data_IF_381774672938
#
_entry.id   IF_381774672938
#
_cell.length_a   1.000
_cell.length_b   1.000
_cell.length_c   1.000
_cell.angle_alpha   90.00
_cell.angle_beta   90.00
_cell.angle_gamma   90.00
#
_symmetry.space_group_name_H-M   'P 1'
#
loop_
_entity.id
_entity.type
_entity.pdbx_description
1 polymer ?
#
# COMPACT_ATOMS: atom_id res chain seq x y z
N UNK A 1 32.53 9.78 0.11
CA UNK A 1 30.92 10.16 0.96
C UNK A 1 30.11 8.88 0.22
N UNK A 2 30.20 7.76 0.87
CA UNK A 2 29.13 6.94 0.48
C UNK A 2 27.60 6.96 0.36
N UNK A 3 27.20 7.82 1.10
CA UNK A 3 25.96 8.19 1.01
C UNK A 3 25.27 8.66 -0.10
N UNK A 4 25.90 9.44 -1.33
CA UNK A 4 25.38 10.16 -2.45
C UNK A 4 24.95 9.33 -3.15
N UNK A 5 25.80 7.69 -3.42
CA UNK A 5 25.39 6.84 -4.50
C UNK A 5 24.31 5.99 -4.32
N UNK A 6 24.09 5.53 -2.83
CA UNK A 6 22.77 5.06 -2.37
C UNK A 6 21.77 5.72 -2.82
N UNK A 7 21.75 6.92 -2.45
CA UNK A 7 20.56 8.33 -2.76
C UNK A 7 19.71 7.90 -3.76
N UNK A 8 20.90 8.18 -5.01
CA UNK A 8 20.46 8.54 -6.48
C UNK A 8 20.38 6.97 -7.15
N UNK A 9 20.91 5.94 -6.16
CA UNK A 9 19.72 4.69 -6.88
C UNK A 9 18.73 4.17 -6.09
N UNK A 10 18.42 4.24 -4.89
CA UNK A 10 16.94 4.92 -4.93
C UNK A 10 16.36 5.75 -5.54
N UNK A 11 16.79 7.19 -5.75
CA UNK A 11 15.96 8.44 -7.03
C UNK A 11 15.67 7.41 -8.36
N UNK A 12 16.74 6.43 -8.16
CA UNK A 12 16.62 6.04 -10.10
C UNK A 12 15.58 4.71 -9.60
N UNK A 13 15.27 4.06 -8.95
CA UNK A 13 14.38 2.90 -8.63
C UNK A 13 13.07 3.41 -9.13
N UNK A 14 12.53 4.99 -8.66
CA UNK A 14 11.71 5.32 -8.46
C UNK A 14 10.90 6.38 -9.83
N UNK A 15 11.59 6.25 -10.76
CA UNK A 15 11.65 6.81 -11.66
C UNK A 15 11.19 7.01 -12.73
N UNK A 16 10.85 5.58 -12.86
CA UNK A 16 9.81 4.77 -13.41
C UNK A 16 8.30 5.10 -12.99
N UNK A 17 7.89 5.22 -12.02
CA UNK A 17 7.15 5.19 -11.29
C UNK A 17 6.44 6.71 -11.37
N UNK A 18 7.50 7.81 -11.03
CA UNK A 18 7.33 9.22 -10.91
C UNK A 18 7.25 9.99 -12.60
N UNK A 19 7.71 8.79 -13.39
CA UNK A 19 7.54 9.84 -14.66
C UNK A 19 6.63 8.98 -15.41
N UNK A 20 5.37 7.98 -14.83
CA UNK A 20 4.90 7.26 -15.57
C UNK A 20 3.07 7.97 -15.76
N UNK A 21 2.52 7.89 -16.84
CA UNK A 21 1.71 8.65 -16.99
C UNK A 21 0.53 8.10 -16.07
N UNK A 22 -0.67 8.94 -15.63
CA UNK A 22 -1.94 8.95 -15.27
C UNK A 22 -2.40 9.11 -15.57
N UNK A 23 -2.34 9.39 -16.89
CA UNK A 23 -3.60 9.70 -17.70
C UNK A 23 -4.17 11.18 -18.10
N UNK A 24 -4.81 11.26 -19.25
CA UNK A 24 -5.11 12.98 -19.43
C UNK A 24 -6.12 13.58 -18.64
N UNK A 25 -5.49 14.98 -18.54
CA UNK A 25 -6.39 15.97 -17.80
C UNK A 25 -7.53 16.56 -18.76
N UNK A 26 -8.47 17.30 -17.95
CA UNK A 26 -9.50 17.62 -18.85
C UNK A 26 -9.38 18.80 -20.22
N UNK A 27 -8.10 18.89 -19.94
CA UNK A 27 -7.68 19.71 -21.41
C UNK A 27 -6.85 19.18 -22.18
N UNK A 28 -7.05 17.67 -22.15
CA UNK A 28 -6.42 16.70 -22.94
C UNK A 28 -4.85 16.73 -23.21
N UNK A 29 -3.88 17.30 -22.05
CA UNK A 29 -2.72 17.12 -21.76
C UNK A 29 -2.15 15.74 -20.82
N UNK A 30 -1.24 15.38 -20.79
CA UNK A 30 -0.86 14.36 -20.11
C UNK A 30 -0.12 14.36 -18.62
N UNK A 31 -0.72 14.03 -17.71
CA UNK A 31 -0.52 14.41 -16.64
C UNK A 31 0.62 13.26 -15.88
N UNK A 32 1.74 13.74 -15.44
CA UNK A 32 2.65 12.77 -14.81
C UNK A 32 2.74 12.86 -13.64
N UNK A 33 2.79 11.67 -13.00
CA UNK A 33 2.76 11.19 -11.74
C UNK A 33 3.73 12.23 -10.76
N UNK A 34 4.80 12.31 -11.37
CA UNK A 34 5.92 13.83 -10.47
C UNK A 34 4.96 14.59 -10.27
N UNK A 35 4.43 15.24 -11.84
CA UNK A 35 3.59 16.57 -11.72
C UNK A 35 2.40 16.45 -11.10
N UNK A 36 1.60 15.00 -10.71
CA UNK A 36 -0.10 14.91 -9.96
C UNK A 36 0.94 15.13 -8.41
N UNK A 37 1.83 14.73 -7.91
CA UNK A 37 2.28 14.69 -6.74
C UNK A 37 3.20 15.86 -5.97
N UNK A 38 3.60 16.91 -6.87
CA UNK A 38 4.18 17.90 -7.11
C UNK A 38 3.14 19.30 -6.78
N UNK A 39 1.40 18.75 -7.51
CA UNK A 39 0.73 20.08 -7.36
C UNK A 39 0.07 19.98 -5.62
N UNK A 40 0.24 18.62 -5.12
CA UNK A 40 0.15 18.73 -3.44
C UNK A 40 0.99 19.38 -2.64
N UNK A 41 1.90 20.14 -3.31
CA UNK A 41 2.87 20.90 -2.13
C UNK A 41 4.22 20.16 -1.48
N UNK A 42 3.95 18.84 -1.94
CA UNK A 42 5.46 18.31 -1.23
C UNK A 42 6.56 17.59 -1.96
N UNK A 43 7.31 17.22 -1.59
CA UNK A 43 8.84 16.44 -2.72
C UNK A 43 7.96 15.29 -3.09
N UNK A 44 7.52 15.15 -5.17
CA UNK A 44 7.34 13.94 -5.11
C UNK A 44 8.50 12.59 -5.10
N UNK A 45 9.52 12.80 -4.71
CA UNK A 45 10.12 11.81 -4.38
C UNK A 45 9.96 11.06 -3.18
N UNK A 46 9.73 12.44 -2.37
CA UNK A 46 9.85 11.42 -0.77
C UNK A 46 8.46 11.09 -0.14
N UNK A 47 7.32 11.46 -1.47
CA UNK A 47 6.25 11.31 -1.42
C UNK A 47 6.58 9.32 -2.17
N UNK A 48 6.84 9.86 -3.16
CA UNK A 48 6.99 8.21 -4.03
C UNK A 48 8.27 6.78 -3.18
N UNK A 49 8.70 7.66 -2.48
CA UNK A 49 10.16 6.44 -1.02
C UNK A 49 8.68 5.99 -0.34
N UNK A 50 7.79 7.19 0.32
CA UNK A 50 7.04 6.33 1.53
C UNK A 50 5.88 5.75 0.84
N UNK A 51 5.35 5.70 -0.36
CA UNK A 51 4.48 4.83 -1.05
C UNK A 51 5.16 3.37 -1.31
N UNK A 52 6.16 3.04 -1.87
CA UNK A 52 6.77 2.27 -1.98
C UNK A 52 7.43 1.33 -0.60
N UNK A 53 7.56 1.96 0.74
CA UNK A 53 7.75 1.67 2.03
C UNK A 53 6.53 0.81 2.62
N UNK A 54 5.48 1.33 1.85
CA UNK A 54 4.21 0.72 2.27
C UNK A 54 3.83 -0.88 1.49
N UNK A 55 2.54 -1.43 2.22
CA UNK A 55 2.21 -3.06 1.55
C UNK A 55 1.70 -2.16 0.24
N UNK A 56 1.70 -2.79 -0.80
CA UNK A 56 1.10 -2.74 -1.95
C UNK A 56 -0.16 -2.61 -2.47
N UNK A 57 -1.12 -2.98 -1.35
CA UNK A 57 -2.38 -2.48 -1.27
C UNK A 57 -2.58 -1.30 -0.69
N UNK A 58 -2.18 -1.30 0.70
CA UNK A 58 -1.85 0.07 1.02
C UNK A 58 -1.17 1.32 0.04
N UNK A 59 -0.51 1.30 -0.77
CA UNK A 59 -0.27 2.10 -1.82
C UNK A 59 -1.27 2.23 -2.41
N UNK A 60 -1.61 1.50 -3.32
CA UNK A 60 -2.75 1.51 -4.28
C UNK A 60 -4.16 2.45 -3.34
N UNK A 61 -4.45 2.33 -2.13
CA UNK A 61 -5.76 3.21 -1.89
C UNK A 61 -5.24 3.97 -1.66
N UNK A 62 -3.66 4.39 -1.44
CA UNK A 62 -3.08 5.77 -1.12
C UNK A 62 -3.20 6.63 -2.43
N UNK A 63 -3.19 6.13 -3.50
CA UNK A 63 -2.82 6.35 -4.59
C UNK A 63 -4.00 6.72 -5.21
N UNK A 64 -5.02 6.05 -4.97
CA UNK A 64 -7.04 6.02 -5.37
C UNK A 64 -7.18 7.34 -4.79
N UNK A 65 -6.96 7.84 -3.82
CA UNK A 65 -7.15 8.92 -3.14
C UNK A 65 -6.55 10.03 -3.90
N UNK A 66 -5.30 10.02 -3.64
CA UNK A 66 -4.34 11.24 -4.58
C UNK A 66 -4.86 11.45 -6.00
N UNK A 67 -5.26 10.43 -6.39
CA UNK A 67 -5.69 10.51 -7.83
C UNK A 67 -6.94 11.26 -7.71
N UNK A 68 -8.08 10.94 -6.94
CA UNK A 68 -9.68 11.30 -7.04
C UNK A 68 -9.47 12.85 -5.90
N UNK A 69 -8.75 13.27 -5.80
CA UNK A 69 -7.99 14.46 -5.23
C UNK A 69 -7.48 15.87 -5.92
N UNK A 70 -6.98 14.96 -6.97
CA UNK A 70 -6.28 16.31 -8.10
C UNK A 70 -6.99 15.86 -9.28
N UNK A 71 -8.38 16.81 -9.45
CA UNK A 71 -8.75 16.81 -10.72
C UNK A 71 -9.41 15.97 -12.09
N UNK A 72 -8.81 14.59 -11.02
CA UNK A 72 -9.78 13.09 -12.28
C UNK A 72 -10.84 13.19 -11.84
N UNK A 73 -11.92 14.08 -11.35
CA UNK A 73 -13.19 13.68 -10.56
C UNK A 73 -14.03 12.87 -11.96
N UNK A 74 -13.94 13.73 -12.86
CA UNK A 74 -14.52 12.71 -14.15
C UNK A 74 -15.11 10.89 -14.28
N UNK A 75 -13.28 10.81 -13.51
CA UNK A 75 -13.17 9.34 -13.70
C UNK A 75 -14.33 8.25 -13.02
N UNK A 76 -14.96 6.82 -13.27
CA UNK A 76 -15.24 6.07 -12.83
C UNK A 76 -14.02 5.44 -11.36
N UNK A 77 -14.76 5.24 -10.28
CA UNK A 77 -13.67 4.69 -8.97
C UNK A 77 -13.47 3.23 -9.81
N UNK A 78 -13.83 2.17 -10.54
CA UNK A 78 -13.14 1.62 -11.03
C UNK A 78 -11.76 1.88 -11.98
N UNK A 79 -12.11 3.12 -12.86
CA UNK A 79 -10.97 3.16 -13.63
C UNK A 79 -9.71 3.88 -12.43
N UNK A 80 -10.13 5.14 -11.63
CA UNK A 80 -9.20 5.32 -10.41
C UNK A 80 -8.50 4.01 -10.12
N UNK A 81 -9.16 3.05 -9.28
CA UNK A 81 -8.39 2.27 -9.08
C UNK A 81 -7.64 1.01 -10.27
N UNK A 82 -7.78 0.94 -10.79
CA UNK A 82 -6.99 0.56 -11.98
C UNK A 82 -6.00 1.21 -12.33
N UNK A 83 -5.74 2.83 -12.62
CA UNK A 83 -4.61 3.36 -12.58
C UNK A 83 -4.12 3.28 -11.20
N UNK A 84 -4.31 3.60 -9.99
CA UNK A 84 -3.58 3.24 -8.85
C UNK A 84 -2.73 1.56 -8.70
N UNK A 85 -3.57 0.63 -9.39
CA UNK A 85 -2.78 -0.64 -9.08
C UNK A 85 -1.83 -0.28 -10.10
N UNK A 86 -2.02 -0.27 -11.45
CA UNK A 86 -1.05 0.28 -12.37
C UNK A 86 0.30 0.69 -11.88
N UNK A 87 0.42 1.74 -11.35
CA UNK A 87 1.12 2.84 -11.11
C UNK A 87 2.15 2.19 -9.62
N UNK A 88 0.73 1.49 -8.38
CA UNK A 88 1.91 0.71 -7.46
C UNK A 88 2.65 -0.24 -7.97
N UNK A 89 2.90 -0.57 -9.08
CA UNK A 89 3.22 -2.13 -9.71
C UNK A 89 4.36 -1.52 -9.99
N UNK A 90 4.70 -0.16 -10.58
CA UNK A 90 5.97 0.19 -10.95
C UNK A 90 6.78 0.94 -10.04
N UNK A 91 6.22 0.27 -9.04
CA UNK A 91 6.93 1.15 -7.39
C UNK A 91 8.05 0.05 -7.26
N UNK A 92 9.40 0.23 -6.99
CA UNK A 92 10.59 -0.84 -6.38
C UNK A 92 9.69 -1.71 -5.16
N UNK A 93 9.37 -2.67 -5.15
CA UNK A 93 8.94 -3.81 -3.74
C UNK A 93 10.37 -3.75 -2.66
N UNK A 94 9.58 -3.26 -1.69
CA UNK A 94 10.33 -3.60 -0.43
C UNK A 94 9.84 -5.01 -0.14
N UNK A 95 10.11 -5.74 -0.54
CA UNK A 95 10.38 -6.98 0.06
C UNK A 95 10.83 -6.76 1.72
N UNK A 96 9.52 -7.48 2.83
CA UNK A 96 10.42 -7.22 4.16
C UNK A 96 11.20 -8.23 3.75
N UNK A 97 12.54 -8.32 4.47
CA UNK A 97 14.01 -8.71 4.55
C UNK A 97 13.60 -9.89 6.11
N UNK A 98 12.51 -10.06 6.06
CA UNK A 98 12.57 -11.32 7.15
C UNK A 98 11.99 -12.13 6.74
N UNK A 99 12.02 -12.48 5.44
CA UNK A 99 12.17 -13.63 4.54
C UNK A 99 13.22 -14.68 4.56
N UNK A 100 13.98 -13.87 4.80
CA UNK A 100 15.60 -14.77 4.14
C UNK A 100 16.29 -14.73 5.09
N UNK A 101 15.93 -14.77 6.36
CA UNK A 101 17.01 -15.74 7.64
C UNK A 101 17.02 -16.74 7.08
N UNK A 102 18.17 -17.40 6.28
CA UNK A 102 18.22 -19.01 6.20
C UNK A 102 18.40 -19.92 7.62
N UNK A 103 17.65 -20.37 7.85
CA UNK A 103 18.04 -21.61 9.26
C UNK A 103 19.26 -21.67 9.15
N UNK A 104 20.05 -21.29 10.03
CA UNK A 104 21.15 -21.78 10.16
C UNK A 104 21.22 -23.99 10.89
N UNK A 105 21.88 -24.31 10.34
CA UNK A 105 21.81 -26.13 10.44
C UNK A 105 21.99 -25.77 12.23
N UNK A 106 21.34 -26.62 12.75
CA UNK A 106 21.53 -26.75 14.34
C UNK A 106 20.88 -26.06 15.56
N UNK A 107 19.86 -24.99 15.14
CA UNK A 107 19.07 -24.58 16.30
C UNK A 107 17.49 -25.16 15.92
N UNK A 108 17.17 -25.91 16.36
CA UNK A 108 15.55 -26.71 16.50
C UNK A 108 15.93 -26.41 17.42
N UNK A 109 14.39 -24.87 17.83
CA UNK A 109 13.82 -24.50 18.87
C UNK A 109 12.46 -25.14 18.56
N UNK A 110 12.00 -25.77 20.14
CA UNK A 110 10.88 -26.54 19.94
C UNK A 110 9.89 -25.51 19.22
N UNK A 111 8.99 -25.62 18.28
CA UNK A 111 8.02 -24.88 18.06
C UNK A 111 7.09 -24.58 19.30
N UNK A 112 6.94 -23.10 20.01
CA UNK A 112 6.02 -22.79 20.20
C UNK A 112 4.49 -23.59 20.11
N UNK A 113 3.53 -24.28 20.52
CA UNK A 113 2.72 -24.51 20.15
C UNK A 113 1.57 -23.38 19.00
N UNK A 114 1.24 -24.32 18.21
CA UNK A 114 0.63 -23.81 17.17
C UNK A 114 -1.09 -23.06 17.76
N UNK A 115 -0.66 -22.11 18.42
CA UNK A 115 -1.82 -21.05 18.47
C UNK A 115 -2.54 -20.96 17.22
N UNK A 116 -3.13 -21.36 16.31
CA UNK A 116 -4.13 -21.43 15.47
C UNK A 116 -4.83 -19.66 15.42
N UNK A 117 -4.34 -18.88 14.42
CA UNK A 117 -5.21 -17.92 14.78
C UNK A 117 -6.86 -17.79 14.34
N UNK A 118 -6.94 -19.34 14.06
CA UNK A 118 -8.49 -19.23 14.00
C UNK A 118 -9.62 -19.63 15.44
N UNK A 119 -8.72 -19.90 16.99
CA UNK A 119 -9.58 -19.49 17.86
C UNK A 119 -9.54 -18.69 18.34
N UNK A 120 -8.64 -17.26 18.18
CA UNK A 120 -9.30 -15.86 18.31
C UNK A 120 -10.26 -15.50 17.61
N UNK A 121 -10.26 -15.67 16.59
CA UNK A 121 -11.39 -15.18 15.44
C UNK A 121 -12.51 -16.09 16.05
N UNK A 122 -12.58 -17.29 16.14
CA UNK A 122 -14.46 -18.02 16.20
C UNK A 122 -14.60 -17.51 17.60
N UNK A 123 -13.66 -17.13 18.60
CA UNK A 123 -14.41 -16.65 20.23
C UNK A 123 -14.85 -15.24 19.94
N UNK A 124 -14.20 -14.12 19.19
CA UNK A 124 -14.55 -13.21 18.76
C UNK A 124 -16.49 -13.20 18.19
N UNK A 125 -16.22 -13.90 17.29
CA UNK A 125 -17.49 -14.24 16.39
C UNK A 125 -18.53 -14.92 17.40
N UNK A 126 -18.32 -15.35 18.19
CA UNK A 126 -19.25 -16.15 19.38
C UNK A 126 -19.93 -15.06 20.15
N UNK A 127 -18.86 -14.51 20.73
CA UNK A 127 -19.24 -13.10 21.36
C UNK A 127 -20.18 -12.27 20.80
N UNK A 128 -19.88 -11.89 19.54
CA UNK A 128 -20.85 -10.79 18.71
C UNK A 128 -21.93 -11.80 18.74
N UNK A 129 -22.24 -13.05 18.31
CA UNK A 129 -23.58 -14.12 18.14
C UNK A 129 -24.39 -14.04 18.94
N UNK A 130 -23.66 -13.50 20.84
CA UNK A 130 -24.23 -13.97 21.81
C UNK A 130 -25.01 -12.65 22.07
N UNK A 131 -24.31 -11.56 21.87
CA UNK A 131 -24.68 -10.28 22.21
C UNK A 131 -25.60 -9.47 21.23
N UNK A 132 -25.78 -10.15 20.06
CA UNK A 132 -27.31 -10.41 19.11
C UNK A 132 -28.37 -10.82 19.47
N UNK A 133 -28.12 -11.93 19.90
CA UNK A 133 -29.08 -12.99 20.70
C UNK A 133 -29.71 -12.04 21.80
N UNK A 134 -29.13 -11.87 22.43
CA UNK A 134 -29.86 -11.08 23.58
C UNK A 134 -30.37 -9.82 23.45
N UNK A 135 -29.82 -9.07 22.71
CA UNK A 135 -30.65 -8.12 21.66
C UNK A 135 -31.58 -8.51 21.17
N UNK A 136 -32.08 -9.57 20.63
CA UNK A 136 -33.28 -9.77 20.09
C UNK A 136 -34.21 -10.43 20.85
N UNK A 137 -34.16 -11.02 21.84
CA UNK A 137 -34.87 -11.68 23.08
C UNK A 137 -35.22 -10.77 24.12
N UNK A 138 -34.57 -9.39 23.97
CA UNK A 138 -35.35 -8.04 24.92
C UNK A 138 -34.36 -7.88 26.13
N UNK A 139 -33.88 -9.34 26.57
CA UNK A 139 -32.87 -8.99 27.88
C UNK A 139 -32.18 -7.82 28.16
N UNK A 140 -32.29 -6.73 27.35
CA UNK A 140 -31.06 -5.40 27.62
C UNK A 140 -31.50 -4.57 27.50
#
# INVERSE_FOLDING_TARGET
MPDTDVFRLRQSNLNAFLFADVGAESNGMPLSVVSMLGRLGGDPWVTAGRLAGQPRDAAVLELAEIITGTAQADRSSGEIMAIAARLASLLPSVEPRTARRAPLPGTQSPAPGRWSGGALAVLVLAAVAAALLLRVVGLL
#
